data_IF_301480136500
#
_entry.id   IF_301480136500
#
_cell.length_a   1.000
_cell.length_b   1.000
_cell.length_c   1.000
_cell.angle_alpha   90.00
_cell.angle_beta   90.00
_cell.angle_gamma   90.00
#
_symmetry.space_group_name_H-M   'P 1'
#
loop_
_entity.id
_entity.type
_entity.pdbx_description
1 polymer ?
#
# COMPACT_ATOMS: atom_id res chain seq x y z
N UNK A 1 7.41 -3.92 6.07
CA UNK A 1 6.25 -3.27 6.53
C UNK A 1 5.92 -1.99 6.87
N UNK A 2 5.40 -1.23 6.76
CA UNK A 2 5.35 0.21 7.28
C UNK A 2 4.40 1.58 6.17
N UNK A 3 3.68 2.03 7.57
CA UNK A 3 2.82 3.09 7.24
C UNK A 3 3.67 4.28 6.61
N UNK A 4 3.37 4.79 5.67
CA UNK A 4 4.13 5.94 5.52
C UNK A 4 2.72 6.96 4.89
N UNK A 5 3.38 8.55 4.98
CA UNK A 5 2.14 9.49 4.71
C UNK A 5 2.41 9.70 2.99
N UNK A 6 1.23 10.23 2.54
CA UNK A 6 1.27 10.74 1.05
C UNK A 6 2.02 11.59 1.52
N UNK A 7 2.45 12.62 -0.06
CA UNK A 7 2.86 14.22 -0.11
C UNK A 7 1.54 15.10 0.07
N UNK A 8 0.19 14.38 0.06
CA UNK A 8 -0.97 15.17 0.49
C UNK A 8 -1.44 14.64 2.09
N UNK A 9 -0.71 14.53 3.17
CA UNK A 9 -0.76 14.11 4.17
C UNK A 9 -1.78 12.44 4.36
N UNK A 10 -2.37 11.79 3.45
CA UNK A 10 -2.67 10.93 3.77
C UNK A 10 -2.36 9.63 4.14
N UNK A 11 -2.95 8.62 4.69
CA UNK A 11 -2.10 7.44 5.21
C UNK A 11 -2.19 6.69 4.28
N UNK A 12 -0.64 5.90 3.85
CA UNK A 12 -0.63 4.48 2.97
C UNK A 12 0.28 3.36 3.04
N UNK A 13 0.05 2.60 2.84
CA UNK A 13 0.72 1.52 3.22
C UNK A 13 1.69 0.90 2.38
N UNK A 14 3.09 0.19 2.68
CA UNK A 14 3.60 -0.60 1.69
C UNK A 14 3.97 -2.14 2.16
N UNK A 15 3.24 -2.88 1.45
CA UNK A 15 3.28 -4.89 1.58
C UNK A 15 3.49 -4.90 0.66
N UNK A 16 4.56 -5.91 0.71
CA UNK A 16 4.91 -6.85 -0.37
C UNK A 16 5.12 -6.31 -1.85
N UNK A 17 5.64 -5.24 -1.57
CA UNK A 17 6.30 -4.47 -2.87
C UNK A 17 5.34 -3.07 -3.45
N UNK A 18 3.77 -3.25 -2.97
CA UNK A 18 2.68 -2.72 -3.52
C UNK A 18 2.27 -1.52 -2.60
N UNK A 19 1.51 -0.58 -2.83
CA UNK A 19 1.06 0.34 -2.31
C UNK A 19 -0.43 0.56 -2.06
N UNK A 20 -0.69 0.96 -1.17
CA UNK A 20 -2.48 0.51 -0.52
C UNK A 20 -2.61 1.76 0.07
N UNK A 21 -3.66 2.98 -0.51
CA UNK A 21 -4.77 3.61 0.41
C UNK A 21 -5.52 2.70 1.40
N UNK A 22 -5.66 3.52 2.31
CA UNK A 22 -6.82 3.34 3.36
C UNK A 22 -8.23 3.90 2.86
N UNK A 23 -8.98 2.75 3.14
CA UNK A 23 -10.33 3.12 2.42
C UNK A 23 -11.01 1.95 3.18
N UNK A 24 -11.59 2.97 4.48
CA UNK A 24 -12.99 2.27 5.78
C UNK A 24 -11.77 1.39 6.51
N UNK A 25 -12.37 0.56 6.70
CA UNK A 25 -11.47 -0.92 7.19
C UNK A 25 -10.56 -1.42 6.37
N UNK A 26 -10.58 -1.41 5.48
CA UNK A 26 -9.30 -2.25 4.05
C UNK A 26 -8.32 -1.36 4.05
N UNK A 27 -7.34 -1.73 3.23
CA UNK A 27 -6.07 -1.04 2.00
C UNK A 27 -6.63 -1.63 0.67
N UNK A 28 -6.71 -0.22 -0.37
CA UNK A 28 -6.82 -1.09 -1.17
C UNK A 28 -5.52 -0.41 -2.66
N UNK A 29 -5.21 -0.87 -3.27
CA UNK A 29 -3.93 -0.88 -4.15
C UNK A 29 -4.28 0.60 -4.97
N UNK A 30 -3.13 1.41 -4.82
CA UNK A 30 -3.09 2.80 -5.34
C UNK A 30 -3.46 2.93 -7.15
N UNK A 31 -2.91 1.74 -7.63
CA UNK A 31 -2.96 1.96 -8.97
C UNK A 31 -4.47 1.55 -9.46
N UNK A 32 -4.93 2.20 -10.28
CA UNK A 32 -6.15 2.27 -11.18
C UNK A 32 -6.44 1.08 -11.45
N UNK A 33 -8.10 0.40 -11.52
CA UNK A 33 -8.49 -1.13 -11.82
C UNK A 33 -8.06 -1.96 -11.21
N UNK A 34 -7.08 -1.92 -10.21
CA UNK A 34 -6.08 -2.75 -8.91
C UNK A 34 -6.81 -3.42 -8.58
N UNK A 35 -7.73 -4.77 -8.06
CA UNK A 35 -8.20 -5.41 -7.22
C UNK A 35 -7.39 -5.71 -5.50
N UNK A 36 -6.24 -5.29 -5.58
CA UNK A 36 -5.51 -6.07 -4.55
C UNK A 36 -5.85 -5.23 -3.56
N UNK A 37 -6.14 -5.86 -2.33
CA UNK A 37 -6.58 -5.26 -0.94
C UNK A 37 -5.95 -6.46 0.22
N UNK A 38 -5.79 -5.49 1.25
CA UNK A 38 -5.11 -5.66 2.46
C UNK A 38 -5.62 -5.53 3.39
N UNK A 39 -5.40 -5.89 4.33
CA UNK A 39 -6.27 -5.26 6.36
C UNK A 39 -5.51 -5.37 6.95
N UNK A 40 -5.81 -4.90 8.29
CA UNK A 40 -4.97 -5.18 9.41
C UNK A 40 -6.18 -5.80 10.24
N UNK A 41 -5.84 -6.98 11.43
CA UNK A 41 -6.15 -7.84 11.94
C UNK A 41 -6.00 -7.29 13.40
N UNK A 42 -5.44 -6.18 13.69
CA UNK A 42 -5.05 -5.96 15.27
C UNK A 42 -3.40 -6.04 15.15
N UNK A 43 -3.06 -7.16 15.03
CA UNK A 43 -1.60 -7.42 15.06
C UNK A 43 -0.58 -7.40 13.89
N UNK A 44 -1.26 -7.80 12.40
CA UNK A 44 -0.41 -7.56 11.39
C UNK A 44 -1.45 -7.08 10.47
N UNK A 45 -0.44 -6.72 9.03
CA UNK A 45 -0.75 -6.37 7.72
C UNK A 45 -1.12 -7.52 7.21
N UNK A 46 -1.84 -7.82 6.50
CA UNK A 46 -2.16 -8.89 5.25
C UNK A 46 -2.37 -8.83 4.39
N UNK A 47 -2.15 -8.90 2.66
CA UNK A 47 -2.82 -9.34 1.79
C UNK A 47 -3.83 -10.06 1.65
N UNK A 48 -4.83 -10.05 1.32
CA UNK A 48 -5.85 -10.84 1.44
C UNK A 48 -6.32 -11.23 -0.15
N UNK A 49 -6.55 -10.47 -1.05
CA UNK A 49 -6.78 -10.46 -2.76
C UNK A 49 -5.64 -9.65 -3.32
N UNK A 50 -5.40 -10.93 -4.43
CA UNK A 50 -4.14 -10.76 -4.95
C UNK A 50 -4.20 -9.88 -6.23
N UNK A 51 -3.22 -8.67 -6.65
CA UNK A 51 -2.86 -7.73 -7.55
C UNK A 51 -2.85 -8.26 -9.04
N UNK A 52 -3.37 -7.53 -9.94
CA UNK A 52 -3.75 -7.82 -10.97
C UNK A 52 -3.03 -6.84 -11.83
N UNK A 53 -1.78 -5.76 -10.71
CA UNK A 53 -0.79 -5.23 -11.66
C UNK A 53 0.63 -5.21 -11.35
N UNK A 54 1.37 -5.17 -11.74
CA UNK A 54 2.66 -4.97 -11.69
C UNK A 54 3.21 -4.45 -10.61
N UNK A 55 4.09 -4.69 -9.59
CA UNK A 55 4.45 -4.16 -8.22
C UNK A 55 5.47 -3.14 -8.95
N UNK A 56 5.36 -2.30 -8.72
CA UNK A 56 6.38 -1.03 -8.62
C UNK A 56 7.61 -1.50 -8.40
N UNK A 57 8.67 -0.84 -9.02
CA UNK A 57 9.90 -0.93 -9.24
C UNK A 57 10.19 -0.87 -7.69
N UNK A 58 11.45 -1.07 -6.80
CA UNK A 58 11.91 -1.04 -5.55
C UNK A 58 12.58 0.37 -5.28
N UNK A 59 13.20 0.83 -6.65
CA UNK A 59 13.59 2.12 -6.56
C UNK A 59 12.57 3.51 -6.23
N UNK A 60 11.15 3.28 -6.64
CA UNK A 60 10.12 3.80 -6.57
C UNK A 60 9.38 3.88 -5.22
N UNK A 61 9.50 2.61 -4.59
CA UNK A 61 9.21 2.57 -3.41
C UNK A 61 10.06 3.04 -2.16
N UNK A 62 11.48 2.97 -2.44
CA UNK A 62 12.38 3.70 -1.87
C UNK A 62 12.45 5.31 -1.05
N UNK A 63 12.24 5.33 -2.63
CA UNK A 63 12.02 7.05 -2.63
C UNK A 63 10.81 7.87 -2.06
N UNK A 64 9.72 7.00 -2.10
CA UNK A 64 8.43 7.14 -1.05
C UNK A 64 8.40 7.46 0.35
N UNK A 65 9.75 6.15 1.03
CA UNK A 65 10.11 6.57 2.11
C UNK A 65 11.04 7.20 2.74
N UNK A 66 11.71 7.48 1.89
CA UNK A 66 12.75 9.05 1.86
C UNK A 66 12.00 10.33 2.05
N UNK A 67 11.16 10.62 1.60
CA UNK A 67 10.16 11.87 1.11
C UNK A 67 9.13 12.02 2.44
N UNK A 68 8.96 11.07 3.59
CA UNK A 68 8.37 11.13 4.49
C UNK A 68 8.33 10.60 5.88
#
# INVERSE_FOLDING_TARGET
MSVIKSIKGSDQLLLDGFRYRRDRLVWRCVKANCKGRARHDGNIYQMYQDHICLAPDPNEIENLKILN
#
